data_IF_008272142454
#
_entry.id   IF_008272142454
#
_cell.length_a   1.000
_cell.length_b   1.000
_cell.length_c   1.000
_cell.angle_alpha   90.00
_cell.angle_beta   90.00
_cell.angle_gamma   90.00
#
_symmetry.space_group_name_H-M   'P 1'
#
loop_
_entity.id
_entity.type
_entity.pdbx_description
1 polymer ?
#
# COMPACT_ATOMS: atom_id res chain seq x y z
N UNK A 1 -16.07 1.56 -9.37
CA UNK A 1 -15.81 0.71 -8.55
C UNK A 1 -14.55 0.50 -7.85
N UNK A 2 -14.46 0.03 -6.51
CA UNK A 2 -12.55 -0.22 -6.45
C UNK A 2 -12.14 -1.09 -7.02
N UNK A 3 -11.06 -1.52 -7.91
CA UNK A 3 -10.37 -2.41 -7.90
C UNK A 3 -8.72 -2.66 -7.32
N UNK A 4 -8.52 -3.86 -6.97
CA UNK A 4 -6.94 -3.97 -6.58
C UNK A 4 -5.86 -3.32 -7.22
N UNK A 5 -5.69 -2.71 -8.22
CA UNK A 5 -5.30 -2.22 -9.10
C UNK A 5 -5.19 -1.08 -8.60
N UNK A 6 -6.42 -0.42 -8.53
CA UNK A 6 -6.56 1.39 -7.94
C UNK A 6 -5.84 1.71 -6.98
N UNK A 7 -6.13 0.37 -6.19
CA UNK A 7 -5.29 0.79 -4.49
C UNK A 7 -3.99 0.65 -4.77
N UNK A 8 -3.16 -0.36 -5.07
CA UNK A 8 -1.68 -0.45 -5.27
C UNK A 8 -1.69 0.91 -5.96
N UNK A 9 -1.99 1.68 -7.05
CA UNK A 9 -2.17 3.05 -7.60
C UNK A 9 -1.57 3.79 -6.74
N UNK A 10 -2.71 3.58 -5.28
CA UNK A 10 -3.01 4.76 -4.40
C UNK A 10 -1.74 4.68 -3.60
N UNK A 11 -1.35 3.23 -3.33
CA UNK A 11 -0.45 2.99 -2.13
C UNK A 11 0.86 3.48 -2.58
N UNK A 12 1.14 3.30 -3.87
CA UNK A 12 2.65 3.92 -4.22
C UNK A 12 2.79 5.22 -4.25
N UNK A 13 1.82 6.13 -4.05
CA UNK A 13 1.78 7.74 -4.23
C UNK A 13 1.97 7.95 -2.63
N UNK A 14 2.10 6.79 -1.70
CA UNK A 14 2.42 7.15 -0.54
C UNK A 14 3.85 7.22 0.06
N UNK A 15 4.59 7.87 -0.12
CA UNK A 15 5.91 8.03 0.38
C UNK A 15 6.09 7.42 1.79
N UNK A 16 7.44 7.01 2.05
CA UNK A 16 7.79 6.85 3.57
C UNK A 16 8.54 7.89 4.58
N UNK A 17 7.70 8.25 5.56
CA UNK A 17 8.20 9.45 6.35
C UNK A 17 9.96 9.60 6.71
N UNK A 18 10.23 8.49 7.07
CA UNK A 18 11.83 8.95 6.66
C UNK A 18 12.70 9.19 5.57
N UNK A 19 12.43 8.30 4.79
CA UNK A 19 12.91 8.63 3.20
C UNK A 19 11.86 8.34 2.14
N UNK A 20 11.89 10.11 1.79
CA UNK A 20 10.60 10.51 1.33
C UNK A 20 10.87 10.31 -0.51
N UNK A 21 11.49 9.63 -0.64
CA UNK A 21 12.14 9.34 -1.91
C UNK A 21 11.48 7.80 -2.70
N UNK A 22 11.03 7.27 -1.57
CA UNK A 22 10.61 6.02 -1.94
C UNK A 22 9.27 5.07 -1.21
N UNK A 23 8.13 4.94 -2.14
CA UNK A 23 6.66 4.51 -1.92
C UNK A 23 6.85 3.73 -0.52
N UNK A 24 5.90 3.30 0.14
CA UNK A 24 5.46 2.44 0.62
C UNK A 24 5.23 1.11 -0.15
N UNK A 25 4.55 1.32 -1.70
CA UNK A 25 4.94 0.08 -2.53
C UNK A 25 6.20 -0.33 -2.72
N UNK A 26 7.04 0.70 -3.15
CA UNK A 26 8.94 0.22 -3.33
C UNK A 26 9.21 0.14 -2.36
N UNK A 27 9.18 0.13 -1.03
CA UNK A 27 9.51 -0.09 0.28
C UNK A 27 9.23 -1.76 0.44
N UNK A 28 7.75 -2.73 -0.21
CA UNK A 28 7.82 -3.41 -0.39
C UNK A 28 6.71 -3.67 0.91
N UNK A 29 6.51 -2.76 1.73
CA UNK A 29 5.78 -3.04 3.19
C UNK A 29 4.18 -3.29 3.12
N UNK A 30 3.34 -3.05 1.75
CA UNK A 30 2.52 -3.64 1.47
C UNK A 30 2.84 -5.14 0.70
N UNK A 31 1.87 -6.04 1.43
CA UNK A 31 2.09 -7.53 1.11
C UNK A 31 0.92 -8.16 0.08
N UNK A 32 -0.45 -7.35 0.61
CA UNK A 32 -1.40 -7.84 0.03
C UNK A 32 -2.89 -6.99 -0.03
N UNK A 33 -3.31 -6.70 -1.15
CA UNK A 33 -4.56 -5.93 -1.08
C UNK A 33 -5.65 -6.94 -1.73
N UNK A 34 -6.47 -6.67 -1.07
CA UNK A 34 -8.32 -7.23 -1.31
C UNK A 34 -9.49 -6.33 -1.29
N UNK A 35 -10.06 -6.55 -2.40
CA UNK A 35 -11.37 -5.79 -2.30
C UNK A 35 -12.38 -6.79 -2.63
N UNK A 36 -13.55 -5.99 -1.20
CA UNK A 36 -14.17 -7.18 -0.75
C UNK A 36 -15.30 -6.25 -0.82
N UNK A 37 -16.55 -7.08 -1.26
CA UNK A 37 -18.17 -5.81 -1.26
C UNK A 37 -18.05 -4.34 -1.36
N UNK A 38 -18.18 -3.81 0.12
CA UNK A 38 -17.82 -2.32 0.13
C UNK A 38 -16.71 -1.99 0.77
N UNK A 39 -15.69 -2.60 0.93
CA UNK A 39 -14.53 -2.44 1.74
C UNK A 39 -13.11 -3.29 1.04
N UNK A 40 -11.59 -2.61 1.18
CA UNK A 40 -10.37 -2.69 0.91
C UNK A 40 -10.10 -3.40 1.89
N UNK A 41 -9.24 -4.45 2.50
CA UNK A 41 -7.94 -4.94 3.07
C UNK A 41 -6.73 -5.11 2.35
N UNK A 42 -6.27 -4.22 3.44
CA UNK A 42 -4.26 -4.15 3.10
C UNK A 42 -3.59 -5.13 3.94
N UNK A 43 -2.82 -5.54 3.94
CA UNK A 43 -1.97 -6.51 4.63
C UNK A 43 -0.44 -5.58 4.68
N UNK A 44 0.07 -5.32 5.59
CA UNK A 44 1.39 -4.43 5.60
C UNK A 44 1.86 -4.46 6.87
N UNK A 45 3.25 -5.16 6.63
CA UNK A 45 4.55 -5.60 7.17
C UNK A 45 5.35 -3.98 7.54
N UNK A 46 5.41 -3.70 9.01
CA UNK A 46 6.06 -2.58 9.01
C UNK A 46 7.36 -2.75 9.17
N UNK A 47 8.41 -2.07 8.59
CA UNK A 47 10.07 -1.88 9.40
C UNK A 47 9.94 -0.91 10.40
N UNK A 48 10.29 -1.87 11.97
CA UNK A 48 10.79 -1.22 12.96
C UNK A 48 11.96 -0.85 12.98
N UNK A 49 12.59 0.28 12.93
CA UNK A 49 14.20 0.94 13.62
C UNK A 49 14.68 0.35 14.87
#
# INVERSE_FOLDING_TARGET
>A
MVTSERVWEALAEIPDPEIPVISLVDLGVVRAVEVAGRGVRVEFTPTFL
#
